data_IF_909074769678
#
_entry.id   IF_909074769678
#
_cell.length_a   1.000
_cell.length_b   1.000
_cell.length_c   1.000
_cell.angle_alpha   90.00
_cell.angle_beta   90.00
_cell.angle_gamma   90.00
#
_symmetry.space_group_name_H-M   'P 1'
#
loop_
_entity.id
_entity.type
_entity.pdbx_description
1 polymer ?
#
# COMPACT_ATOMS: atom_id res chain seq x y z
N UNK A 1 -10.55 12.99 -8.38
CA UNK A 1 -10.46 11.90 -8.30
C UNK A 1 -10.38 11.34 -6.46
N UNK A 2 -11.13 11.44 -6.00
CA UNK A 2 -11.10 11.13 -4.44
C UNK A 2 -10.58 10.05 -4.14
N UNK A 3 -10.29 8.96 -4.69
CA UNK A 3 -9.52 7.55 -4.73
C UNK A 3 -8.18 8.18 -4.59
N UNK A 4 -7.83 8.69 -5.83
CA UNK A 4 -6.45 8.68 -6.60
C UNK A 4 -5.98 9.97 -4.64
N UNK A 5 -6.78 10.89 -4.72
CA UNK A 5 -6.44 12.12 -3.64
C UNK A 5 -6.01 11.17 -2.12
N UNK A 6 -6.97 10.27 -2.38
CA UNK A 6 -6.78 9.32 -0.98
C UNK A 6 -5.53 8.54 -1.24
N UNK A 7 -5.00 8.14 -2.16
CA UNK A 7 -3.75 6.97 -2.59
C UNK A 7 -2.71 7.58 -2.60
N UNK A 8 -2.55 8.89 -2.93
CA UNK A 8 -1.41 9.60 -3.17
C UNK A 8 -1.42 10.30 -1.57
N UNK A 9 -1.87 10.89 -0.66
CA UNK A 9 -1.65 10.67 0.75
C UNK A 9 -1.31 9.99 1.58
N UNK A 10 -2.18 8.80 1.14
CA UNK A 10 -1.67 7.95 2.35
C UNK A 10 -0.21 7.57 2.33
N UNK A 11 0.33 7.73 0.67
CA UNK A 11 1.41 7.07 -0.05
C UNK A 11 2.37 8.21 0.75
N UNK A 12 2.29 9.44 0.61
CA UNK A 12 3.36 10.34 1.37
C UNK A 12 3.27 10.39 2.62
N UNK A 13 2.18 10.39 3.74
CA UNK A 13 2.75 10.43 4.92
C UNK A 13 3.32 8.88 5.14
N UNK A 14 3.35 7.57 4.50
CA UNK A 14 4.01 6.77 5.07
C UNK A 14 5.37 6.83 4.50
N UNK A 15 5.78 7.17 3.38
CA UNK A 15 7.03 7.75 2.97
C UNK A 15 7.50 8.69 3.90
N UNK A 16 6.84 9.36 3.97
CA UNK A 16 7.66 10.67 4.61
C UNK A 16 8.18 9.94 6.41
N UNK A 17 7.09 9.80 6.72
CA UNK A 17 7.23 9.31 7.68
C UNK A 17 8.37 8.10 8.40
N UNK A 18 8.62 7.12 7.68
CA UNK A 18 9.45 5.96 7.62
C UNK A 18 10.79 7.12 7.14
N UNK A 19 10.58 7.74 6.05
CA UNK A 19 12.16 8.29 5.86
C UNK A 19 12.94 9.28 6.97
N UNK A 20 11.76 10.08 7.91
CA UNK A 20 12.66 10.71 9.31
C UNK A 20 12.29 9.81 10.26
N UNK A 21 11.45 9.11 10.67
CA UNK A 21 11.37 8.37 12.12
C UNK A 21 12.71 7.44 11.29
N UNK A 22 13.43 6.83 12.85
CA UNK A 22 14.59 5.93 12.80
C UNK A 22 13.89 4.61 13.33
N UNK A 23 13.10 3.75 12.81
CA UNK A 23 12.78 2.42 13.08
C UNK A 23 13.62 1.87 11.68
N UNK A 24 13.75 2.67 11.04
CA UNK A 24 14.82 2.01 9.80
C UNK A 24 16.24 1.39 9.89
N UNK A 25 16.26 1.63 10.91
CA UNK A 25 17.87 1.41 11.56
C UNK A 25 17.74 -0.04 12.11
N UNK A 26 16.22 -0.89 12.78
CA UNK A 26 16.28 -1.05 13.08
C UNK A 26 15.66 -2.91 12.39
N UNK A 27 15.34 -2.28 11.85
CA UNK A 27 14.37 -3.14 10.50
C UNK A 27 15.17 -3.64 9.29
N UNK A 28 15.02 -5.10 8.95
CA UNK A 28 15.43 -5.40 7.56
C UNK A 28 15.41 -4.02 6.32
N UNK A 29 16.47 -4.18 6.13
CA UNK A 29 16.65 -3.07 4.94
C UNK A 29 15.74 -2.39 3.77
N UNK A 30 14.85 -3.69 3.40
CA UNK A 30 13.68 -3.89 2.57
C UNK A 30 12.83 -3.56 3.14
N UNK A 31 12.58 -3.81 3.91
CA UNK A 31 10.72 -4.12 5.36
C UNK A 31 10.27 -3.10 4.75
N UNK A 32 10.66 -1.68 5.00
CA UNK A 32 9.91 -0.47 4.78
C UNK A 32 9.06 0.01 2.97
N UNK A 33 10.03 -0.61 2.39
CA UNK A 33 9.78 -0.68 0.85
C UNK A 33 8.89 -1.93 0.30
N UNK A 34 9.17 -3.03 0.84
CA UNK A 34 8.71 -4.08 0.23
C UNK A 34 7.66 -4.73 0.98
N UNK A 35 7.28 -4.09 2.02
CA UNK A 35 6.14 -4.63 3.06
C UNK A 35 4.70 -4.54 2.22
N UNK A 36 3.59 -5.70 2.43
CA UNK A 36 2.30 -5.46 1.66
C UNK A 36 1.97 -4.03 1.27
N UNK A 37 1.77 -3.07 2.32
CA UNK A 37 1.30 -2.11 2.44
C UNK A 37 1.72 -1.16 1.56
N UNK A 38 3.01 -0.89 1.71
CA UNK A 38 4.29 -0.52 0.69
C UNK A 38 3.83 -0.46 -0.72
N UNK A 39 3.84 -2.01 -0.62
CA UNK A 39 3.51 -2.20 -1.90
C UNK A 39 1.57 -2.13 -3.17
N UNK A 40 1.60 -1.97 -2.01
CA UNK A 40 -0.19 -1.73 -2.73
C UNK A 40 -0.51 -0.80 -2.82
N UNK A 41 -0.22 0.38 -1.86
CA UNK A 41 -0.42 2.19 -2.03
C UNK A 41 0.43 2.55 -3.30
N UNK A 42 1.36 2.05 -3.20
CA UNK A 42 2.31 2.15 -4.53
C UNK A 42 1.46 1.68 -5.80
N UNK A 43 1.37 0.96 -5.75
CA UNK A 43 0.29 0.61 -7.11
C UNK A 43 -1.14 1.50 -7.24
N UNK A 44 -1.59 1.38 -5.84
CA UNK A 44 -3.25 1.99 -5.95
C UNK A 44 -3.21 3.73 -6.37
N UNK A 45 -1.20 3.86 -6.13
CA UNK A 45 -1.59 5.61 -6.30
C UNK A 45 -1.01 5.33 -7.92
N UNK A 46 -0.58 4.59 -8.67
CA UNK A 46 -0.20 4.74 -10.28
C UNK A 46 -1.45 4.28 -10.93
N UNK A 47 -2.40 3.42 -10.51
CA UNK A 47 -2.98 2.69 -11.41
C UNK A 47 -4.50 3.34 -11.64
N UNK A 48 -5.19 3.03 -10.05
CA UNK A 48 -6.36 3.27 -9.68
C UNK A 48 -6.88 4.94 -9.94
N UNK A 49 -7.90 4.95 -10.62
CA UNK A 49 -8.60 6.42 -10.83
C UNK A 49 -7.61 6.69 -11.75
N UNK A 50 -6.91 6.55 -12.48
CA UNK A 50 -6.33 6.78 -13.50
C UNK A 50 -6.03 5.90 -14.91
N UNK A 51 -6.37 5.85 -15.99
CA UNK A 51 -7.01 4.57 -17.53
C UNK A 51 -5.57 4.37 -17.33
N UNK A 52 -4.41 3.76 -15.98
CA UNK A 52 -3.29 3.39 -16.81
C UNK A 52 -2.71 1.51 -16.27
N UNK A 53 -2.61 1.21 -17.44
CA UNK A 53 -1.37 -0.10 -17.65
C UNK A 53 -0.82 0.01 -16.38
N UNK A 54 -1.37 -0.53 -15.51
CA UNK A 54 -0.32 -1.43 -14.31
C UNK A 54 -0.44 -2.50 -14.56
N UNK A 55 -1.07 -3.11 -15.78
CA UNK A 55 -1.21 -4.65 -16.69
C UNK A 55 0.15 -4.73 -16.98
N UNK A 56 0.97 -3.64 -17.08
CA UNK A 56 2.49 -3.82 -17.67
C UNK A 56 3.27 -3.48 -16.50
N UNK A 57 2.97 -3.24 -15.32
CA UNK A 57 4.05 -3.23 -14.49
C UNK A 57 4.77 -4.14 -14.18
N UNK A 58 6.06 -3.87 -14.97
CA UNK A 58 7.16 -5.06 -14.69
C UNK A 58 7.59 -5.78 -12.72
N UNK A 59 7.14 -6.85 -12.91
CA UNK A 59 6.95 -7.49 -11.88
C UNK A 59 8.83 -7.92 -11.29
N UNK A 60 9.11 -7.28 -11.27
CA UNK A 60 10.55 -7.19 -10.62
C UNK A 60 10.59 -8.33 -9.70
N UNK A 61 11.61 -8.93 -8.86
CA UNK A 61 11.44 -9.99 -8.31
C UNK A 61 10.58 -9.31 -6.62
N UNK A 62 10.22 -10.30 -6.15
CA UNK A 62 9.58 -9.43 -4.82
C UNK A 62 8.66 -8.63 -4.64
N UNK A 63 8.19 -7.93 -6.11
CA UNK A 63 7.10 -7.33 -5.86
C UNK A 63 5.80 -7.79 -6.48
N UNK A 64 5.04 -7.00 -5.89
CA UNK A 64 3.52 -7.58 -5.79
C UNK A 64 2.68 -7.24 -7.30
N UNK A 65 1.54 -7.57 -7.55
CA UNK A 65 0.85 -7.53 -8.70
C UNK A 65 -0.40 -6.65 -8.15
N UNK A 66 -1.25 -5.98 -9.11
CA UNK A 66 -2.08 -5.36 -9.13
C UNK A 66 -3.47 -6.50 -8.79
N UNK A 67 -3.38 -6.78 -9.15
CA UNK A 67 -4.15 -8.34 -9.23
C UNK A 67 -4.25 -9.08 -7.66
N UNK A 68 -2.98 -9.11 -7.24
CA UNK A 68 -2.58 -9.39 -5.16
C UNK A 68 -3.50 -8.59 -4.47
N UNK A 69 -2.98 -7.37 -4.76
CA UNK A 69 -3.25 -6.06 -4.36
C UNK A 69 -4.93 -6.43 -4.21
N UNK A 70 -6.15 -5.61 -5.31
CA UNK A 70 -7.78 -6.14 -5.30
C UNK A 70 -7.97 -7.14 -4.29
N UNK A 71 -7.06 -8.47 -4.72
CA UNK A 71 -7.70 -9.68 -4.49
C UNK A 71 -7.50 -10.05 -3.13
N UNK A 72 -6.62 -9.08 -2.31
CA UNK A 72 -6.33 -9.27 -0.97
C UNK A 72 -7.09 -8.44 -0.14
N UNK A 73 -7.71 -6.61 -0.57
CA UNK A 73 -8.69 -6.33 -0.18
C UNK A 73 -9.75 -6.11 -0.41
N UNK A 74 -9.94 -6.52 -1.96
CA UNK A 74 -11.61 -6.55 -2.32
C UNK A 74 -12.09 -7.86 -2.05
N UNK A 75 -11.20 -8.80 -2.38
CA UNK A 75 -11.50 -9.73 -2.81
C UNK A 75 -11.90 -10.84 -4.37
N UNK A 76 -11.57 -10.05 -5.13
CA UNK A 76 -11.80 -9.78 -6.37
C UNK A 76 -10.60 -9.24 -7.06
N UNK A 77 -10.37 -10.05 -8.41
CA UNK A 77 -8.96 -8.98 -8.91
C UNK A 77 -9.63 -8.38 -9.97
N UNK A 78 -11.03 -7.64 -9.92
CA UNK A 78 -11.66 -6.78 -10.86
C UNK A 78 -11.62 -5.59 -10.09
N UNK A 79 -11.71 -4.06 -11.03
CA UNK A 79 -11.50 -3.52 -10.47
C UNK A 79 -12.32 -2.69 -9.84
N UNK A 80 -12.28 -2.13 -8.93
CA UNK A 80 -13.48 -1.27 -8.10
C UNK A 80 -14.62 -0.50 -9.73
N UNK A 81 -15.48 -1.07 -9.05
CA UNK A 81 -16.76 -0.99 -9.97
C UNK A 81 -17.72 0.51 -9.62
N UNK A 82 -17.54 0.73 -8.43
CA UNK A 82 -18.83 1.81 -8.11
C UNK A 82 -18.17 2.45 -6.62
N UNK A 83 -18.67 3.18 -6.01
CA UNK A 83 -18.67 4.12 -4.54
C UNK A 83 -18.01 3.33 -3.87
N UNK A 84 -18.84 1.86 -3.35
CA UNK A 84 -19.16 1.42 -2.17
C UNK A 84 -17.69 0.17 -2.53
N UNK A 85 -16.97 0.11 -3.72
CA UNK A 85 -16.30 -1.02 -3.92
C UNK A 85 -14.80 0.35 -3.62
N UNK A 86 -14.51 1.09 -3.49
CA UNK A 86 -13.74 2.29 -3.70
C UNK A 86 -13.58 2.66 -2.40
N UNK A 87 -15.08 2.62 -1.45
CA UNK A 87 -14.75 2.87 0.00
C UNK A 87 -14.33 1.60 1.04
N UNK A 88 -14.50 0.35 -0.39
CA UNK A 88 -14.17 -1.10 0.77
C UNK A 88 -12.64 -0.55 0.77
N UNK A 89 -12.14 -0.81 -0.49
CA UNK A 89 -10.52 -0.38 -0.52
C UNK A 89 -10.00 1.18 0.31
N UNK A 90 -10.42 1.37 0.35
CA UNK A 90 -10.11 2.45 1.51
C UNK A 90 -9.72 1.75 2.80
N UNK A 91 -11.23 1.60 3.16
CA UNK A 91 -10.70 0.63 4.79
C UNK A 91 -9.94 -0.13 4.52
N UNK A 92 -9.72 -0.86 3.59
CA UNK A 92 -8.77 -2.01 3.41
C UNK A 92 -7.14 -1.25 3.37
N UNK A 93 -6.89 -0.36 2.67
CA UNK A 93 -5.82 0.28 2.77
C UNK A 93 -5.62 0.56 4.39
N UNK A 94 -6.60 1.56 4.86
CA UNK A 94 -6.27 2.01 6.20
C UNK A 94 -6.04 0.70 7.45
N UNK A 95 -6.50 -0.32 7.51
CA UNK A 95 -6.47 -1.52 8.04
C UNK A 95 -5.27 -2.01 7.70
N UNK A 96 -4.48 -2.07 6.69
CA UNK A 96 -3.42 -2.64 6.38
C UNK A 96 -2.36 -1.21 7.18
N UNK A 97 -2.73 -0.32 6.49
CA UNK A 97 -2.12 0.49 7.25
C UNK A 97 -1.39 0.38 8.74
N UNK A 98 -2.56 0.46 9.83
CA UNK A 98 -2.58 0.08 11.11
C UNK A 98 -1.83 -1.15 11.39
N UNK A 99 -2.06 -2.46 10.97
CA UNK A 99 -1.47 -2.99 11.00
C UNK A 99 -0.21 -2.91 10.74
N UNK A 100 0.01 -2.72 9.64
CA UNK A 100 1.93 -1.95 9.33
C UNK A 100 2.82 -1.17 10.57
N UNK A 101 1.98 -0.35 11.25
CA UNK A 101 2.17 0.07 11.99
C UNK A 101 2.33 -0.34 13.05
N UNK A 102 1.56 -0.94 13.71
CA UNK A 102 1.60 -2.30 14.66
C UNK A 102 2.63 -2.95 14.81
N UNK A 103 3.05 -3.65 13.41
CA UNK A 103 4.14 -4.30 13.56
C UNK A 103 5.73 -3.50 13.53
N UNK A 104 5.86 -2.82 13.06
CA UNK A 104 6.80 -1.64 13.43
C UNK A 104 7.12 -1.10 14.47
N UNK A 105 6.06 -0.29 15.37
CA UNK A 105 6.12 -0.29 16.87
C UNK A 105 6.17 -1.85 17.47
N UNK A 106 5.97 -2.78 17.19
CA UNK A 106 5.91 -4.06 18.41
C UNK A 106 7.69 -4.32 18.49
N UNK A 107 8.25 -4.02 16.61
CA UNK A 107 9.73 -4.09 16.39
C UNK A 107 10.68 -4.09 17.07
N UNK A 108 10.53 -2.19 17.18
CA UNK A 108 10.84 -1.42 17.86
C UNK A 108 11.06 -1.63 19.56
N UNK A 109 9.75 -1.92 20.05
CA UNK A 109 9.57 -2.12 21.56
C UNK A 109 10.83 -3.47 21.63
N UNK A 110 10.86 -4.00 21.11
CA UNK A 110 11.93 -5.35 21.01
C UNK A 110 13.25 -4.81 21.29
N UNK A 111 13.77 -3.66 20.64
CA UNK A 111 15.14 -3.47 20.49
C UNK A 111 15.29 -1.97 21.33
#
# INVERSE_FOLDING_TARGET
>A
DLFAEFSCALYRIYFEWTKDVKPRDLLPNNYFKYNDFAQFIDIARHSLGRAHQMDTFDLADGKKSKAEMLQALLGSVNEPKDLEEFYKLQIGFLRLFKSTLTEIQNFVRKN
#
